data_IF_551098015444
#
_entry.id   IF_551098015444
#
_cell.length_a   1.000
_cell.length_b   1.000
_cell.length_c   1.000
_cell.angle_alpha   90.00
_cell.angle_beta   90.00
_cell.angle_gamma   90.00
#
_symmetry.space_group_name_H-M   'P 1'
#
loop_
_entity.id
_entity.type
_entity.pdbx_description
1 polymer ?
#
# COMPACT_ATOMS: atom_id res chain seq x y z
N UNK A 1 -49.12 -7.08 -14.08
CA UNK A 1 -49.51 -5.31 -15.41
C UNK A 1 -49.98 -4.56 -13.83
N UNK A 2 -50.08 -3.51 -13.20
CA UNK A 2 -49.31 -2.32 -13.91
C UNK A 2 -48.03 -2.06 -13.09
N UNK A 3 -46.28 -1.80 -13.00
CA UNK A 3 -46.13 -0.47 -13.99
C UNK A 3 -46.75 1.34 -13.08
N UNK A 4 -46.18 1.71 -12.44
CA UNK A 4 -45.52 3.02 -12.00
C UNK A 4 -44.55 3.15 -11.08
N UNK A 5 -42.91 3.39 -12.00
CA UNK A 5 -42.55 4.50 -11.97
C UNK A 5 -41.74 5.18 -10.61
N UNK A 6 -40.83 5.19 -9.95
CA UNK A 6 -39.83 5.34 -9.08
C UNK A 6 -39.41 6.87 -10.05
N UNK A 7 -39.89 7.98 -9.70
CA UNK A 7 -39.25 9.24 -10.11
C UNK A 7 -38.78 10.20 -8.53
N UNK A 8 -37.59 9.66 -8.04
CA UNK A 8 -37.07 10.44 -7.14
C UNK A 8 -36.27 11.55 -7.53
N UNK A 9 -37.20 12.44 -7.22
CA UNK A 9 -36.83 13.76 -7.97
C UNK A 9 -35.58 14.03 -6.78
N UNK A 10 -34.36 14.21 -7.22
CA UNK A 10 -33.14 14.96 -6.97
C UNK A 10 -33.70 16.46 -5.72
N UNK A 11 -34.25 16.46 -4.59
CA UNK A 11 -34.21 16.91 -4.08
C UNK A 11 -33.10 18.43 -3.89
N UNK A 12 -33.09 19.31 -4.29
CA UNK A 12 -32.07 20.18 -4.49
C UNK A 12 -32.20 21.00 -3.08
N UNK A 13 -31.65 20.71 -1.95
CA UNK A 13 -31.76 21.74 -0.68
C UNK A 13 -31.67 22.59 -0.88
N UNK A 14 -32.64 23.57 -0.66
CA UNK A 14 -33.00 24.94 -0.24
C UNK A 14 -31.21 25.72 0.48
N UNK A 15 -30.60 26.08 -0.30
CA UNK A 15 -29.49 26.79 0.48
C UNK A 15 -29.94 28.37 1.00
N UNK A 16 -30.16 27.98 2.47
CA UNK A 16 -30.76 29.69 3.35
C UNK A 16 -29.89 30.83 2.78
N UNK A 17 -30.81 31.67 1.91
CA UNK A 17 -30.04 32.68 1.84
C UNK A 17 -30.51 33.80 3.06
N UNK A 18 -29.36 33.86 3.47
CA UNK A 18 -29.30 35.04 4.78
C UNK A 18 -30.10 36.15 3.86
N UNK A 19 -31.24 36.81 4.47
CA UNK A 19 -31.56 38.15 4.15
C UNK A 19 -30.50 39.29 3.88
N UNK A 20 -29.86 39.77 2.72
CA UNK A 20 -29.16 40.98 2.58
C UNK A 20 -29.83 41.75 1.66
N UNK A 21 -30.05 42.86 2.16
CA UNK A 21 -30.33 45.11 2.04
C UNK A 21 -30.43 44.86 1.01
N UNK A 22 -31.87 45.26 0.53
CA UNK A 22 -32.44 46.00 -0.88
C UNK A 22 -32.57 45.31 -2.03
N UNK A 23 -33.42 44.44 -2.50
CA UNK A 23 -33.69 44.04 -3.78
C UNK A 23 -33.29 45.13 -4.86
N UNK A 24 -32.01 44.78 -5.25
CA UNK A 24 -31.46 45.62 -6.64
C UNK A 24 -31.92 44.33 -7.65
N UNK A 25 -32.73 44.87 -8.27
CA UNK A 25 -33.20 44.35 -9.79
C UNK A 25 -32.23 44.44 -10.63
N UNK A 26 -31.43 43.59 -11.07
CA UNK A 26 -30.34 43.64 -12.65
C UNK A 26 -31.45 43.34 -13.52
N UNK A 27 -30.99 44.24 -14.47
CA UNK A 27 -31.78 43.89 -15.82
C UNK A 27 -30.14 43.20 -16.84
N UNK A 28 -30.49 41.58 -17.14
CA UNK A 28 -29.34 41.37 -17.83
C UNK A 28 -29.71 40.83 -19.02
N UNK A 29 -29.34 41.09 -19.85
CA UNK A 29 -29.23 40.82 -21.35
C UNK A 29 -29.00 39.57 -21.68
N UNK A 30 -29.49 38.90 -22.73
CA UNK A 30 -29.38 37.24 -23.20
C UNK A 30 -27.72 36.47 -23.44
N UNK A 31 -27.20 37.53 -23.51
CA UNK A 31 -25.74 37.86 -23.70
C UNK A 31 -24.82 37.18 -22.61
N UNK A 32 -25.51 37.94 -21.83
CA UNK A 32 -24.82 37.97 -20.27
C UNK A 32 -25.27 36.87 -19.56
N UNK A 33 -26.83 36.29 -19.82
CA UNK A 33 -27.03 35.26 -19.38
C UNK A 33 -26.18 33.86 -19.88
N UNK A 34 -26.05 33.79 -21.53
CA UNK A 34 -25.45 32.93 -21.87
C UNK A 34 -23.71 32.75 -21.26
N UNK A 35 -23.44 33.89 -21.03
CA UNK A 35 -21.93 34.01 -20.46
C UNK A 35 -21.48 33.30 -18.88
N UNK A 36 -22.32 33.74 -18.21
CA UNK A 36 -22.81 32.92 -17.12
C UNK A 36 -22.77 31.75 -16.79
N UNK A 37 -23.73 31.31 -17.58
CA UNK A 37 -23.79 29.89 -17.94
C UNK A 37 -22.25 28.97 -18.68
N UNK A 38 -21.80 29.72 -19.43
CA UNK A 38 -20.54 29.61 -19.88
C UNK A 38 -19.48 29.22 -19.09
N UNK A 39 -19.51 30.47 -18.04
CA UNK A 39 -18.67 30.53 -17.08
C UNK A 39 -18.65 29.65 -16.31
N UNK A 40 -20.24 29.38 -15.52
CA UNK A 40 -20.48 28.09 -14.38
C UNK A 40 -19.85 27.10 -14.73
N UNK A 41 -20.45 26.50 -16.33
CA UNK A 41 -19.88 25.00 -17.13
C UNK A 41 -18.35 25.47 -17.52
N UNK A 42 -17.90 26.18 -17.64
CA UNK A 42 -16.54 25.85 -17.47
C UNK A 42 -15.82 25.30 -16.23
N UNK A 43 -16.14 26.43 -15.17
CA UNK A 43 -15.48 25.69 -14.19
C UNK A 43 -16.11 24.87 -13.43
N UNK A 44 -17.21 24.31 -13.35
CA UNK A 44 -17.79 23.09 -13.60
C UNK A 44 -17.05 21.96 -14.09
N UNK A 45 -16.99 22.24 -14.60
CA UNK A 45 -15.58 21.13 -15.83
C UNK A 45 -14.33 20.92 -15.25
N UNK A 46 -13.31 21.89 -15.14
CA UNK A 46 -12.35 22.23 -14.28
C UNK A 46 -12.74 21.40 -13.31
N UNK A 47 -13.24 21.64 -12.18
CA UNK A 47 -13.34 21.12 -10.97
C UNK A 47 -13.65 19.76 -10.88
N UNK A 48 -14.62 19.13 -11.55
CA UNK A 48 -15.12 17.78 -12.04
C UNK A 48 -13.35 16.88 -12.28
N UNK A 49 -12.63 17.78 -13.77
CA UNK A 49 -11.44 17.23 -13.92
C UNK A 49 -10.60 16.83 -13.02
N UNK A 50 -10.49 18.13 -12.32
CA UNK A 50 -9.47 17.82 -10.88
C UNK A 50 -9.61 17.10 -10.01
N UNK A 51 -11.08 16.42 -9.81
CA UNK A 51 -11.28 15.55 -8.74
C UNK A 51 -11.58 14.34 -9.48
N UNK A 52 -11.41 14.03 -10.41
CA UNK A 52 -11.12 12.93 -11.34
C UNK A 52 -9.25 12.73 -11.31
N UNK A 53 -8.52 13.60 -11.45
CA UNK A 53 -7.56 13.37 -11.16
C UNK A 53 -6.80 13.26 -10.48
N UNK A 54 -7.48 13.71 -8.86
CA UNK A 54 -6.76 13.75 -7.68
C UNK A 54 -7.15 12.24 -7.32
N UNK A 55 -8.44 11.52 -7.84
CA UNK A 55 -8.92 10.18 -7.73
C UNK A 55 -8.18 9.26 -8.44
N UNK A 56 -8.01 9.33 -9.86
CA UNK A 56 -6.74 8.67 -9.92
C UNK A 56 -5.50 8.35 -10.05
N UNK A 57 -4.96 9.56 -9.00
CA UNK A 57 -3.68 9.76 -8.66
C UNK A 57 -3.50 9.02 -7.04
N UNK A 58 -5.06 8.92 -6.32
CA UNK A 58 -4.86 8.06 -5.20
C UNK A 58 -4.73 6.77 -5.51
N UNK A 59 -5.63 6.05 -6.63
CA UNK A 59 -6.06 4.50 -6.84
C UNK A 59 -4.30 4.38 -7.46
N UNK A 60 -3.74 4.49 -8.46
CA UNK A 60 -2.50 4.68 -8.78
C UNK A 60 -1.11 4.90 -7.98
N UNK A 61 -1.67 5.51 -6.97
CA UNK A 61 -0.75 5.75 -5.47
C UNK A 61 -0.96 4.33 -4.61
N UNK A 62 -2.21 3.66 -4.75
CA UNK A 62 -2.98 2.61 -4.22
C UNK A 62 -2.64 1.51 -5.02
N UNK A 63 -2.56 1.57 -6.07
CA UNK A 63 -1.89 0.13 -6.69
C UNK A 63 -0.43 0.18 -6.54
N UNK A 64 0.22 0.94 -6.59
CA UNK A 64 2.11 1.06 -6.57
C UNK A 64 1.94 0.63 -5.41
N UNK A 65 1.88 1.09 -3.92
CA UNK A 65 1.81 0.18 -2.73
C UNK A 65 1.70 -1.03 -2.41
N UNK A 66 0.72 -1.08 -3.32
CA UNK A 66 0.23 -3.10 -3.67
C UNK A 66 0.96 -3.28 -3.81
N UNK A 67 1.96 -3.25 -5.38
CA UNK A 67 3.07 -3.96 -5.90
C UNK A 67 4.70 -3.50 -4.98
N UNK A 68 4.30 -2.78 -3.91
CA UNK A 68 5.73 -3.22 -3.51
C UNK A 68 5.71 -3.55 -2.35
N UNK A 69 4.46 -3.72 -1.73
CA UNK A 69 4.12 -4.70 -0.79
C UNK A 69 4.11 -6.33 -1.18
N UNK A 70 3.77 -7.03 -2.26
CA UNK A 70 4.12 -7.87 -3.22
C UNK A 70 5.37 -8.28 -3.17
N UNK A 71 6.24 -7.17 -3.00
CA UNK A 71 8.02 -7.17 -3.71
C UNK A 71 8.33 -8.12 -1.94
N UNK A 72 7.60 -6.51 -1.20
CA UNK A 72 8.53 -6.65 -0.27
C UNK A 72 7.95 -8.39 1.04
N UNK A 73 6.69 -8.94 0.48
CA UNK A 73 6.44 -10.53 0.93
C UNK A 73 7.73 -11.71 0.26
N UNK A 74 7.85 -11.20 -1.23
CA UNK A 74 8.59 -12.43 -1.95
C UNK A 74 10.31 -12.21 -1.69
N UNK A 75 10.48 -11.17 -1.18
CA UNK A 75 11.93 -10.49 -0.45
C UNK A 75 12.02 -11.32 0.95
N UNK A 76 10.94 -11.43 1.88
CA UNK A 76 11.02 -11.94 2.52
C UNK A 76 11.65 -12.90 3.31
N UNK A 77 11.51 -13.94 2.48
CA UNK A 77 12.32 -15.52 2.16
C UNK A 77 13.46 -15.25 2.57
N UNK A 78 13.95 -14.79 1.28
CA UNK A 78 15.72 -13.87 0.70
C UNK A 78 16.21 -13.20 2.16
N UNK A 79 15.52 -12.45 2.85
CA UNK A 79 15.97 -11.58 4.16
C UNK A 79 16.34 -12.40 5.35
N UNK A 80 14.82 -13.46 5.37
CA UNK A 80 15.18 -14.16 6.79
C UNK A 80 16.44 -14.93 6.54
N UNK A 81 16.91 -15.76 5.49
CA UNK A 81 18.00 -16.59 5.22
C UNK A 81 19.32 -15.74 5.49
N UNK A 82 19.33 -14.23 4.90
CA UNK A 82 20.54 -13.88 5.47
C UNK A 82 20.87 -13.00 6.37
N UNK A 83 19.65 -13.30 7.05
CA UNK A 83 19.88 -12.81 8.93
C UNK A 83 19.69 -13.75 9.44
N UNK A 84 20.69 -14.97 10.26
CA UNK A 84 20.26 -15.81 11.11
C UNK A 84 19.99 -14.99 12.45
N UNK A 85 19.25 -16.03 13.11
CA UNK A 85 18.45 -15.33 14.34
C UNK A 85 18.75 -14.63 15.55
N UNK A 86 20.31 -14.95 15.70
CA UNK A 86 20.89 -14.50 16.93
C UNK A 86 22.54 -13.81 16.92
N UNK A 87 22.99 -14.00 15.35
CA UNK A 87 24.31 -13.61 15.26
C UNK A 87 24.71 -11.98 15.19
N UNK A 88 24.79 -11.34 16.45
CA UNK A 88 25.56 -9.56 16.39
C UNK A 88 27.20 -9.95 16.35
N UNK A 89 27.67 -10.09 15.12
CA UNK A 89 29.30 -9.88 14.74
C UNK A 89 29.80 -10.19 16.45
N UNK A 90 30.67 -11.00 16.60
CA UNK A 90 31.58 -11.53 17.47
C UNK A 90 32.61 -10.40 17.74
N UNK A 91 33.22 -9.73 18.71
CA UNK A 91 34.04 -9.17 19.25
C UNK A 91 34.86 -9.53 18.17
N UNK A 92 35.38 -10.94 17.56
CA UNK A 92 36.87 -11.50 16.82
C UNK A 92 36.44 -11.44 15.32
N UNK A 93 35.19 -11.34 15.09
CA UNK A 93 34.67 -10.42 13.61
C UNK A 93 35.07 -9.54 13.38
N UNK A 94 34.10 -8.69 14.46
CA UNK A 94 34.69 -6.94 13.69
C UNK A 94 36.13 -7.01 13.77
N UNK A 95 36.33 -7.44 14.54
CA UNK A 95 38.04 -7.03 14.63
C UNK A 95 38.91 -7.66 13.00
N UNK A 96 38.39 -8.81 13.14
CA UNK A 96 38.57 -9.64 11.67
C UNK A 96 38.29 -9.02 9.99
N UNK A 97 37.41 -8.21 10.07
CA UNK A 97 36.52 -7.63 9.30
C UNK A 97 37.26 -6.12 9.24
N UNK A 98 37.57 -5.62 10.68
CA UNK A 98 38.49 -4.34 10.73
C UNK A 98 39.86 -3.94 10.47
N UNK A 99 40.77 -5.58 10.59
CA UNK A 99 42.01 -5.98 10.19
C UNK A 99 41.64 -6.03 8.14
N UNK A 100 40.86 -6.87 7.29
CA UNK A 100 40.05 -6.66 6.56
C UNK A 100 40.26 -5.73 5.46
N UNK A 101 39.51 -4.22 6.64
CA UNK A 101 39.64 -3.00 6.23
C UNK A 101 40.64 -2.50 5.99
N UNK A 102 41.26 -2.53 6.93
CA UNK A 102 42.85 -2.00 7.42
C UNK A 102 43.70 -2.70 6.13
N UNK A 103 44.01 -4.01 6.02
CA UNK A 103 44.66 -4.73 4.32
C UNK A 103 43.85 -3.90 3.11
N UNK A 104 42.88 -3.49 3.57
CA UNK A 104 42.40 -2.82 1.66
C UNK A 104 42.56 -1.32 1.31
N UNK A 105 42.95 -0.82 2.52
CA UNK A 105 43.28 0.64 2.74
C UNK A 105 44.69 0.76 2.02
N UNK A 106 45.40 0.01 3.19
CA UNK A 106 47.40 -0.06 2.47
C UNK A 106 47.14 -0.56 0.67
N UNK A 107 46.42 -1.64 0.81
CA UNK A 107 46.63 -1.61 -0.77
C UNK A 107 46.05 -0.81 -1.93
N UNK A 108 45.00 0.44 -1.99
CA UNK A 108 44.43 0.88 -2.59
C UNK A 108 44.34 2.55 -2.17
N UNK A 109 44.76 3.61 -2.93
CA UNK A 109 44.89 4.74 -3.35
C UNK A 109 43.73 5.69 -3.09
N UNK A 110 42.25 5.48 -2.84
CA UNK A 110 40.99 5.77 -2.78
C UNK A 110 40.88 5.91 -2.10
N UNK A 111 40.84 6.86 -1.29
CA UNK A 111 39.57 6.54 0.78
C UNK A 111 38.68 7.73 0.07
N UNK A 112 37.32 7.21 -0.26
CA UNK A 112 36.40 7.69 -0.28
C UNK A 112 35.15 7.70 0.22
N UNK A 113 34.75 7.09 1.51
CA UNK A 113 33.57 6.99 2.60
C UNK A 113 33.94 6.73 3.94
N UNK A 114 33.86 7.53 4.78
CA UNK A 114 34.33 7.38 6.10
C UNK A 114 33.39 6.20 7.21
N UNK A 115 33.17 5.61 6.38
CA UNK A 115 32.20 3.99 7.25
C UNK A 115 32.79 3.18 6.73
N UNK A 116 33.17 2.41 7.76
CA UNK A 116 33.89 1.41 7.90
C UNK A 116 32.82 0.20 7.32
N UNK A 117 33.61 -0.68 5.81
CA UNK A 117 32.63 -1.92 5.24
C UNK A 117 31.95 -2.68 6.41
N UNK A 118 32.05 -2.94 7.75
CA UNK A 118 31.58 -3.53 9.00
C UNK A 118 30.20 -2.37 9.34
N UNK A 119 30.45 -1.30 9.77
CA UNK A 119 29.66 -0.77 9.84
C UNK A 119 28.29 -0.12 8.98
N UNK A 120 28.82 -0.65 7.39
CA UNK A 120 27.96 -0.41 6.59
C UNK A 120 26.89 -2.07 6.36
N UNK A 121 27.56 -3.01 6.78
CA UNK A 121 27.14 -4.20 6.96
C UNK A 121 25.85 -4.47 7.96
N UNK A 122 26.52 -4.20 9.08
CA UNK A 122 25.78 -3.77 10.42
C UNK A 122 24.69 -2.96 10.07
N UNK A 123 24.76 -1.46 9.67
CA UNK A 123 23.63 -1.19 9.59
C UNK A 123 22.84 -1.95 8.62
N UNK A 124 22.84 -2.50 7.30
CA UNK A 124 22.21 -3.06 6.57
C UNK A 124 21.43 -4.17 7.21
N UNK A 125 22.04 -5.30 7.67
CA UNK A 125 21.47 -6.27 8.61
C UNK A 125 20.30 -5.74 9.84
N UNK A 126 20.31 -4.66 10.88
CA UNK A 126 19.63 -4.05 11.50
C UNK A 126 18.68 -3.31 10.76
N UNK A 127 18.62 -2.83 9.31
CA UNK A 127 17.46 -1.93 8.51
C UNK A 127 16.64 -3.72 7.97
N UNK A 128 17.53 -4.93 7.32
CA UNK A 128 16.77 -5.55 6.87
C UNK A 128 15.92 -6.29 8.34
N UNK A 129 16.43 -6.58 9.61
CA UNK A 129 15.67 -7.23 10.71
C UNK A 129 14.92 -6.26 10.81
N UNK A 130 14.37 -4.74 10.76
CA UNK A 130 12.99 -3.80 10.63
C UNK A 130 12.11 -4.35 10.00
N UNK A 131 13.08 -4.50 8.61
CA UNK A 131 11.66 -5.04 7.48
C UNK A 131 10.92 -6.49 7.88
N UNK A 132 12.10 -7.51 8.60
CA UNK A 132 11.20 -8.94 8.74
C UNK A 132 10.19 -8.07 9.98
N UNK A 133 10.66 -7.49 11.06
CA UNK A 133 9.86 -7.88 12.37
C UNK A 133 8.65 -6.91 11.79
N UNK A 134 8.61 -6.11 11.38
CA UNK A 134 8.05 -4.99 10.53
C UNK A 134 6.74 -5.47 9.53
N UNK A 135 7.26 -6.73 9.01
CA UNK A 135 6.76 -7.59 7.85
C UNK A 135 5.84 -8.53 9.20
N UNK A 136 6.71 -9.05 9.75
CA UNK A 136 5.57 -10.36 10.65
C UNK A 136 4.82 -9.58 11.68
N UNK A 137 4.72 -8.41 11.85
CA UNK A 137 3.58 -7.58 12.88
C UNK A 137 2.45 -6.99 12.32
N UNK A 138 2.62 -7.05 10.71
CA UNK A 138 1.46 -6.88 9.79
C UNK A 138 0.97 -7.68 9.22
N UNK A 139 1.46 -8.78 9.15
CA UNK A 139 0.40 -10.01 9.01
C UNK A 139 -0.26 -10.49 10.20
N UNK A 140 0.44 -10.31 11.56
CA UNK A 140 -0.14 -10.89 12.66
C UNK A 140 -1.73 -10.22 13.13
N UNK A 141 -0.81 -8.77 12.54
CA UNK A 141 -2.26 -7.66 12.88
C UNK A 141 -3.47 -8.24 12.02
N UNK A 142 -3.00 -8.36 10.99
CA UNK A 142 -4.29 -9.16 9.61
C UNK A 142 -4.95 -10.13 10.18
N UNK A 143 -3.81 -11.44 10.67
CA UNK A 143 -4.91 -12.65 11.48
C UNK A 143 -5.74 -12.09 12.19
N UNK A 144 -5.15 -11.19 13.19
CA UNK A 144 -6.08 -10.42 14.59
C UNK A 144 -7.70 -9.99 13.83
N UNK A 145 -7.67 -9.49 12.84
CA UNK A 145 -8.45 -8.94 12.37
C UNK A 145 -9.46 -9.84 11.53
N UNK A 146 -8.80 -10.97 10.80
CA UNK A 146 -9.56 -12.03 10.13
C UNK A 146 -10.30 -12.80 11.52
N UNK A 147 -9.65 -13.00 12.34
CA UNK A 147 -10.12 -13.87 13.58
C UNK A 147 -11.72 -12.87 14.11
N UNK A 148 -11.16 -11.61 14.36
CA UNK A 148 -12.38 -10.79 15.34
C UNK A 148 -13.53 -10.65 13.81
N UNK A 149 -13.32 -10.86 12.57
CA UNK A 149 -14.38 -10.77 11.50
C UNK A 149 -15.14 -11.69 11.78
N UNK A 150 -14.96 -12.97 12.40
CA UNK A 150 -15.26 -14.06 11.95
C UNK A 150 -15.69 -14.65 10.59
N UNK A 151 -15.20 -14.63 9.72
CA UNK A 151 -15.58 -14.82 7.63
C UNK A 151 -14.69 -15.79 7.37
N UNK A 152 -15.17 -16.83 7.65
CA UNK A 152 -14.43 -17.88 7.05
C UNK A 152 -13.49 -17.89 5.95
N UNK A 153 -14.09 -16.67 4.57
CA UNK A 153 -13.62 -16.65 3.81
C UNK A 153 -12.54 -15.66 3.73
N UNK A 154 -12.14 -14.86 4.93
CA UNK A 154 -11.11 -13.95 5.32
C UNK A 154 -10.12 -14.87 5.59
N UNK A 155 -10.12 -15.59 6.81
CA UNK A 155 -9.20 -16.91 7.33
C UNK A 155 -8.53 -17.64 6.43
N UNK A 156 -9.29 -18.06 5.35
CA UNK A 156 -8.79 -18.11 4.50
C UNK A 156 -7.83 -17.74 3.19
N UNK A 157 -7.87 -16.88 2.81
CA UNK A 157 -7.25 -15.38 2.50
C UNK A 157 -5.78 -15.51 3.09
N UNK A 158 -5.87 -15.45 4.51
CA UNK A 158 -4.87 -15.36 5.40
C UNK A 158 -4.03 -16.48 5.10
N UNK A 159 -4.68 -17.75 5.36
CA UNK A 159 -3.94 -19.01 5.19
C UNK A 159 -3.19 -19.31 4.10
N UNK A 160 -3.76 -18.74 3.05
CA UNK A 160 -3.16 -18.94 1.46
C UNK A 160 -1.90 -18.04 1.87
N UNK A 161 -1.97 -16.77 1.70
CA UNK A 161 -0.89 -15.66 1.95
C UNK A 161 0.35 -16.00 3.02
N UNK A 162 0.07 -16.46 3.98
CA UNK A 162 1.19 -17.32 4.91
C UNK A 162 1.40 -18.29 4.50
N UNK A 163 0.68 -19.51 3.98
CA UNK A 163 1.67 -20.43 3.07
C UNK A 163 2.68 -20.23 1.95
N UNK A 164 1.47 -19.70 1.27
CA UNK A 164 2.54 -18.84 0.30
C UNK A 164 3.77 -18.07 0.36
N UNK A 165 3.79 -17.20 1.09
CA UNK A 165 5.22 -16.22 0.87
C UNK A 165 6.07 -16.25 2.71
N UNK A 166 5.45 -16.94 3.81
CA UNK A 166 6.31 -16.87 5.05
C UNK A 166 6.29 -18.06 5.46
N UNK A 167 5.53 -19.08 5.17
CA UNK A 167 5.91 -20.75 5.58
C UNK A 167 7.25 -21.17 4.89
N UNK A 168 8.27 -21.54 5.99
CA UNK A 168 9.40 -22.37 5.35
C UNK A 168 9.39 -23.08 4.07
N UNK A 169 8.11 -23.59 3.67
CA UNK A 169 8.20 -24.48 2.62
C UNK A 169 7.39 -23.85 1.68
N UNK A 170 8.19 -23.65 0.35
CA UNK A 170 7.12 -22.76 -0.91
C UNK A 170 6.14 -23.75 -1.22
N UNK A 171 4.78 -23.64 -0.92
CA UNK A 171 4.17 -24.07 -1.57
C UNK A 171 3.59 -23.65 -2.79
N UNK A 172 3.37 -24.57 -3.57
CA UNK A 172 2.45 -23.52 -5.62
C UNK A 172 1.50 -23.43 -5.14
N UNK A 173 0.47 -22.19 -5.68
CA UNK A 173 -0.47 -22.32 -5.64
C UNK A 173 -1.73 -23.28 -6.53
N UNK A 174 -0.86 -24.25 -7.10
CA UNK A 174 -1.85 -25.35 -7.24
C UNK A 174 -1.99 -26.28 -5.64
N UNK A 175 -0.72 -26.45 -4.90
CA UNK A 175 -0.94 -27.04 -3.62
C UNK A 175 -1.70 -26.24 -2.77
N UNK A 176 -1.42 -25.08 -2.69
CA UNK A 176 -2.74 -24.20 -1.72
C UNK A 176 -3.94 -24.50 -2.29
N UNK A 177 -4.09 -24.74 -3.64
CA UNK A 177 -5.43 -24.92 -3.98
C UNK A 177 -6.67 -26.05 -3.87
N UNK A 178 -5.48 -26.85 -3.78
CA UNK A 178 -5.87 -28.14 -3.43
C UNK A 178 -6.11 -28.42 -2.01
N UNK A 179 -5.31 -28.08 -0.95
CA UNK A 179 -5.34 -27.77 0.88
C UNK A 179 -6.90 -27.27 1.34
N UNK A 180 -7.25 -26.07 0.33
CA UNK A 180 -7.93 -25.28 0.76
C UNK A 180 -9.48 -25.47 -0.42
N UNK A 181 -9.22 -26.21 -0.60
CA UNK A 181 -10.27 -26.91 -1.94
C UNK A 181 -11.16 -26.12 -2.68
N UNK A 182 -9.92 -24.77 -3.42
CA UNK A 182 -10.83 -23.85 -4.08
C UNK A 182 -9.95 -23.98 -5.43
N UNK A 183 -10.45 -23.27 -6.26
CA UNK A 183 -9.79 -22.87 -7.73
C UNK A 183 -8.18 -21.90 -7.60
N UNK A 184 -7.29 -22.41 -8.63
CA UNK A 184 -5.87 -21.60 -8.39
C UNK A 184 -6.91 -20.24 -8.96
N UNK A 185 -7.38 -19.75 -9.68
CA UNK A 185 -7.81 -18.33 -9.65
C UNK A 185 -8.64 -17.70 -8.70
N UNK A 186 -9.10 -18.41 -7.61
CA UNK A 186 -9.39 -17.74 -6.56
C UNK A 186 -8.13 -17.42 -5.57
N UNK A 187 -7.50 -18.30 -5.59
CA UNK A 187 -6.37 -18.14 -4.57
C UNK A 187 -5.51 -16.71 -4.98
N UNK A 188 -5.66 -16.87 -6.66
CA UNK A 188 -4.85 -15.86 -6.89
C UNK A 188 -5.40 -14.51 -6.64
N UNK A 189 -6.74 -14.28 -6.81
CA UNK A 189 -7.54 -13.06 -6.19
C UNK A 189 -7.58 -12.97 -4.80
N UNK A 190 -7.49 -14.15 -3.75
CA UNK A 190 -7.47 -13.94 -2.31
C UNK A 190 -6.34 -13.68 -1.78
N UNK A 191 -4.70 -13.77 -2.62
CA UNK A 191 -3.99 -13.50 -2.27
C UNK A 191 -3.69 -12.48 -2.71
N UNK A 192 -4.31 -11.82 -3.88
CA UNK A 192 -4.37 -10.63 -4.65
C UNK A 192 -5.03 -9.09 -3.48
N UNK A 193 -5.98 -9.88 -2.53
CA UNK A 193 -7.08 -9.16 -1.84
C UNK A 193 -5.93 -9.44 -0.29
N UNK A 194 -5.32 -10.16 0.17
CA UNK A 194 -4.99 -10.26 0.89
C UNK A 194 -3.79 -8.77 1.48
N UNK A 195 -2.99 -9.09 -0.05
CA UNK A 195 -2.06 -8.12 -0.37
C UNK A 195 -2.48 -6.44 -0.10
N UNK A 196 -3.55 -6.42 -0.56
CA UNK A 196 -4.37 -5.08 -0.36
C UNK A 196 -4.49 -5.09 0.84
N UNK A 197 -4.81 -5.45 1.98
CA UNK A 197 -5.50 -5.24 3.28
C UNK A 197 -3.75 -4.74 3.66
N UNK A 198 -2.75 -5.95 3.50
CA UNK A 198 -1.19 -6.15 4.45
C UNK A 198 -0.66 -4.67 3.55
N UNK A 199 -1.14 -3.75 2.78
CA UNK A 199 -0.51 -3.19 2.27
C UNK A 199 -0.77 -1.65 3.12
N UNK A 200 -2.14 -1.55 3.15
CA UNK A 200 -2.60 -0.56 4.35
C UNK A 200 -2.02 -0.80 5.93
N UNK A 201 -1.55 -2.22 6.30
CA UNK A 201 -0.58 -2.22 7.50
C UNK A 201 1.03 -1.56 7.35
N UNK A 202 1.87 -2.48 6.18
CA UNK A 202 2.86 -2.19 6.08
C UNK A 202 2.93 -0.55 5.63
N UNK A 203 2.11 0.05 4.63
CA UNK A 203 2.58 1.80 3.91
C UNK A 203 1.69 2.88 4.33
N UNK A 204 0.63 2.26 5.32
CA UNK A 204 -0.03 3.57 5.68
C UNK A 204 -0.71 3.67 4.30
N UNK A 205 -1.99 4.63 4.66
CA UNK A 205 -2.78 5.14 3.89
C UNK A 205 -2.71 6.51 3.25
#
# INVERSE_FOLDING_TARGET
MERQSEQELLAIVPVETESLEGNRIYQVTGRELTQIAEISAREAVKMCREERKKTEKREQSNADKVKRTKKLLSDYRRLKREIPENEEFTEGEKVEKRWAFLRDLMGSAHINSQESVVEKEEKRRAENMYYINRIERAIETYREECETSKKPEAMRCYREVYEYYIAEEEKTVAQIASEECVSEKTVYKDIGNACKIIAVYLLGV
#
